data_IF_546184381098
#
_entry.id   IF_546184381098
#
_cell.length_a   1.000
_cell.length_b   1.000
_cell.length_c   1.000
_cell.angle_alpha   90.00
_cell.angle_beta   90.00
_cell.angle_gamma   90.00
#
_symmetry.space_group_name_H-M   'P 1'
#
loop_
_entity.id
_entity.type
_entity.pdbx_description
1 polymer ?
#
# COMPACT_ATOMS: atom_id res chain seq x y z
N UNK A 1 -10.49 9.49 24.48
CA UNK A 1 -9.91 7.63 24.45
C UNK A 1 -9.92 7.36 22.66
N UNK A 2 -8.23 7.14 22.34
CA UNK A 2 -8.05 7.07 21.21
C UNK A 2 -8.59 5.58 20.81
N UNK A 3 -9.72 5.06 20.34
CA UNK A 3 -10.38 3.90 19.81
C UNK A 3 -8.99 2.89 19.31
N UNK A 4 -8.38 1.70 19.41
CA UNK A 4 -7.53 1.02 18.93
C UNK A 4 -7.36 0.95 17.51
N UNK A 5 -8.31 0.91 16.39
CA UNK A 5 -8.45 1.43 15.15
C UNK A 5 -8.24 2.22 14.81
N UNK A 6 -8.21 3.46 15.47
CA UNK A 6 -7.17 5.14 14.99
C UNK A 6 -5.75 4.95 14.79
N UNK A 7 -5.24 3.94 15.97
CA UNK A 7 -4.19 3.82 15.63
C UNK A 7 -3.24 2.72 14.73
N UNK A 8 -4.24 2.12 14.24
CA UNK A 8 -4.30 1.10 13.08
C UNK A 8 -3.83 1.82 11.67
N UNK A 9 -5.55 2.95 11.52
CA UNK A 9 -5.09 3.70 10.70
C UNK A 9 -4.17 4.61 10.17
N UNK A 10 -3.57 5.30 11.65
CA UNK A 10 -2.15 5.69 11.42
C UNK A 10 -0.63 5.32 11.02
N UNK A 11 -0.70 3.92 11.48
CA UNK A 11 0.51 2.91 10.85
C UNK A 11 -0.08 2.28 9.75
N UNK A 12 -1.29 1.87 9.03
CA UNK A 12 -1.40 2.41 7.87
C UNK A 12 -1.10 2.77 6.97
N UNK A 13 -1.60 4.59 7.07
CA UNK A 13 -1.05 5.38 6.05
C UNK A 13 0.30 5.75 6.56
N UNK A 14 0.93 5.59 7.37
CA UNK A 14 2.60 5.55 7.54
C UNK A 14 3.39 4.34 6.79
N UNK A 15 2.51 3.35 6.66
CA UNK A 15 2.98 2.22 5.92
C UNK A 15 3.03 2.60 3.92
N UNK A 16 1.93 3.70 4.07
CA UNK A 16 1.91 3.17 2.35
C UNK A 16 2.58 5.00 2.39
N UNK A 17 2.56 5.85 2.73
CA UNK A 17 3.81 7.29 2.45
C UNK A 17 4.98 6.59 2.92
N UNK A 18 5.51 5.68 3.42
CA UNK A 18 6.76 5.65 3.59
C UNK A 18 7.21 4.72 2.01
N UNK A 19 6.76 4.04 1.77
CA UNK A 19 7.43 3.33 0.03
C UNK A 19 7.45 4.41 -0.93
N UNK A 20 6.09 5.68 -0.39
CA UNK A 20 6.13 6.70 -1.91
C UNK A 20 7.28 7.78 -1.70
N UNK A 21 7.45 7.81 -0.26
CA UNK A 21 8.84 9.16 0.33
C UNK A 21 9.96 8.24 -0.91
N UNK A 22 10.07 7.17 -0.03
CA UNK A 22 11.60 6.17 -0.84
C UNK A 22 11.67 5.92 -2.21
N UNK A 23 10.48 6.06 -2.77
CA UNK A 23 10.12 5.87 -4.40
C UNK A 23 10.50 7.82 -4.62
N UNK A 24 10.17 8.92 -4.19
CA UNK A 24 10.48 10.43 -4.28
C UNK A 24 12.31 10.13 -4.20
N UNK A 25 12.59 9.56 -3.25
CA UNK A 25 13.91 9.69 -2.88
C UNK A 25 14.79 8.38 -3.61
N UNK A 26 14.36 7.85 -4.94
CA UNK A 26 14.61 6.78 -6.07
C UNK A 26 15.28 5.68 -5.11
N UNK A 27 15.15 5.62 -3.92
CA UNK A 27 16.26 4.57 -2.71
C UNK A 27 15.21 3.31 -3.23
N UNK A 28 13.83 3.54 -3.39
CA UNK A 28 12.84 2.58 -4.07
C UNK A 28 12.43 2.59 -5.96
N UNK A 29 11.97 1.40 -6.22
CA UNK A 29 11.57 1.84 -7.54
C UNK A 29 9.81 1.06 -7.73
N UNK A 30 8.78 1.92 -8.53
CA UNK A 30 7.72 1.10 -8.30
C UNK A 30 7.82 -0.10 -8.94
N UNK A 31 8.84 -0.54 -9.91
CA UNK A 31 8.77 -1.74 -10.19
C UNK A 31 9.46 -3.13 -9.15
N UNK A 32 9.41 -2.78 -8.09
CA UNK A 32 9.59 -3.62 -7.27
C UNK A 32 8.84 -4.29 -6.57
N UNK A 33 8.77 -5.59 -6.27
CA UNK A 33 8.20 -6.29 -5.32
C UNK A 33 7.67 -5.85 -4.07
N UNK A 34 9.25 -5.33 -3.19
CA UNK A 34 8.73 -4.86 -1.80
C UNK A 34 8.10 -3.56 -1.80
N UNK A 35 7.70 -2.34 -3.05
CA UNK A 35 6.86 -1.19 -2.94
C UNK A 35 5.29 -1.72 -2.91
N UNK A 36 5.10 -2.70 -4.30
CA UNK A 36 3.80 -3.27 -4.04
C UNK A 36 3.38 -4.14 -2.87
N UNK A 37 4.31 -4.65 -2.35
CA UNK A 37 3.79 -5.07 -0.96
C UNK A 37 3.64 -4.42 0.47
N UNK A 38 4.49 -3.63 0.68
CA UNK A 38 4.61 -2.65 1.32
C UNK A 38 3.08 -1.35 1.16
N UNK A 39 3.19 -0.99 0.19
CA UNK A 39 1.63 -0.38 -0.31
C UNK A 39 0.54 -1.65 0.19
N UNK A 40 0.36 -2.40 -0.51
CA UNK A 40 -0.79 -3.66 0.01
C UNK A 40 -1.51 -3.64 1.42
N UNK A 41 0.24 -3.87 2.17
CA UNK A 41 -0.18 -4.20 3.45
C UNK A 41 -0.92 -2.78 3.94
N UNK A 42 -0.11 -1.71 4.03
CA UNK A 42 -0.78 -0.38 4.16
C UNK A 42 -2.13 -0.33 4.10
N UNK A 43 -2.60 -0.39 2.88
CA UNK A 43 -4.21 -0.49 2.16
C UNK A 43 -4.79 -1.25 2.73
N UNK A 44 -4.21 -2.68 3.53
CA UNK A 44 -5.46 -3.63 4.35
C UNK A 44 -5.35 -2.96 5.82
N UNK A 45 -4.29 -2.51 6.49
CA UNK A 45 -4.60 -2.16 7.53
C UNK A 45 -5.74 -0.87 7.93
N UNK A 46 -5.49 0.32 6.49
CA UNK A 46 -6.51 1.07 6.34
C UNK A 46 -8.46 0.72 6.03
N UNK A 47 -8.29 -0.31 5.30
CA UNK A 47 -9.72 -0.93 5.61
C UNK A 47 -10.09 -1.60 6.40
N UNK A 48 -9.19 -2.29 7.09
CA UNK A 48 -9.47 -2.70 8.65
C UNK A 48 -9.72 -1.39 9.35
N UNK A 49 -9.18 -0.26 9.48
CA UNK A 49 -9.79 0.86 10.53
C UNK A 49 -11.01 1.38 9.75
N UNK A 50 -11.27 1.40 8.46
CA UNK A 50 -12.60 1.73 8.06
C UNK A 50 -13.58 1.46 8.34
N UNK A 51 -13.82 -0.52 8.62
CA UNK A 51 -14.39 -1.35 8.81
C UNK A 51 -15.30 -0.68 10.33
N UNK A 52 -14.35 -0.05 11.35
CA UNK A 52 -14.78 0.52 12.67
C UNK A 52 -15.26 1.37 12.37
N UNK A 53 -14.97 2.67 11.24
CA UNK A 53 -15.46 4.02 10.97
C UNK A 53 -15.63 4.31 9.44
N UNK A 54 -16.88 3.65 8.88
CA UNK A 54 -16.92 3.62 7.99
C UNK A 54 -16.97 4.57 6.86
N UNK A 55 -15.90 4.98 6.09
CA UNK A 55 -16.07 5.93 5.13
C UNK A 55 -16.29 5.57 4.17
N UNK A 56 -17.27 6.08 3.13
CA UNK A 56 -17.07 5.96 1.49
C UNK A 56 -16.25 6.42 0.83
N UNK A 57 -15.82 7.48 0.81
CA UNK A 57 -14.89 8.23 0.38
C UNK A 57 -13.73 7.67 0.17
N UNK A 58 -13.19 7.65 1.86
CA UNK A 58 -11.80 6.39 1.92
C UNK A 58 -11.85 5.53 1.65
N UNK A 59 -12.96 4.46 1.64
CA UNK A 59 -13.03 3.38 0.67
C UNK A 59 -12.50 3.25 -0.20
N UNK A 60 -13.14 4.47 -1.58
CA UNK A 60 -12.74 4.11 -2.80
C UNK A 60 -11.58 4.18 -2.70
N UNK A 61 -11.14 5.27 -2.42
CA UNK A 61 -9.20 5.86 -2.82
C UNK A 61 -8.16 4.22 -1.96
N UNK A 62 -8.91 3.65 -1.28
CA UNK A 62 -8.36 2.55 -0.87
C UNK A 62 -8.38 1.25 -1.66
N UNK A 63 -9.56 1.22 -1.78
CA UNK A 63 -9.83 0.37 -2.79
C UNK A 63 -9.22 0.59 -4.39
N UNK A 64 -8.63 1.59 -5.16
CA UNK A 64 -8.26 1.84 -5.79
C UNK A 64 -6.37 1.75 -6.18
N UNK A 65 -5.94 1.93 -4.66
CA UNK A 65 -4.79 1.83 -4.27
C UNK A 65 -4.47 0.24 -4.79
N UNK A 66 -5.46 -0.43 -3.75
CA UNK A 66 -5.35 -2.31 -3.88
C UNK A 66 -5.24 -2.39 -5.54
N UNK A 67 -5.77 -2.08 -6.55
CA UNK A 67 -5.68 -2.34 -7.92
C UNK A 67 -4.40 -2.10 -8.51
N UNK A 68 -4.27 -0.55 -7.60
CA UNK A 68 -2.53 -0.03 -8.62
C UNK A 68 -1.27 -0.76 -8.26
N UNK A 69 -1.54 -0.91 -6.78
CA UNK A 69 -0.30 -2.19 -6.02
C UNK A 69 -0.66 -3.59 -6.07
N UNK A 70 -1.59 -4.15 -6.99
CA UNK A 70 -1.75 -5.53 -7.55
C UNK A 70 -1.27 -5.24 -8.92
N UNK A 71 -0.98 -4.41 -9.50
CA UNK A 71 -0.62 -4.35 -10.96
C UNK A 71 0.77 -3.97 -10.98
N UNK A 72 1.43 -2.39 -9.92
CA UNK A 72 2.54 -3.10 -9.76
C UNK A 72 3.03 -4.27 -9.56
N UNK A 73 2.76 -5.17 -8.19
CA UNK A 73 3.18 -6.63 -8.04
C UNK A 73 2.78 -7.53 -8.97
N UNK A 74 2.69 -7.77 -10.31
CA UNK A 74 1.96 -8.52 -11.13
C UNK A 74 3.39 -8.04 -12.23
N UNK A 75 3.58 -6.84 -12.47
CA UNK A 75 4.44 -6.39 -13.25
C UNK A 75 5.98 -6.33 -12.87
N UNK A 76 6.32 -6.29 -11.32
CA UNK A 76 7.31 -6.67 -10.59
C UNK A 76 7.68 -8.12 -10.91
N UNK A 77 6.72 -9.03 -10.17
CA UNK A 77 7.16 -10.28 -10.47
C UNK A 77 7.45 -10.74 -12.28
N UNK A 78 7.03 -10.13 -12.99
CA UNK A 78 7.28 -10.90 -14.48
C UNK A 78 8.63 -10.24 -15.21
N UNK A 79 8.90 -9.20 -14.52
CA UNK A 79 10.18 -8.17 -14.56
C UNK A 79 11.48 -9.02 -13.93
N UNK A 80 11.25 -9.22 -12.68
CA UNK A 80 12.27 -10.45 -11.68
C UNK A 80 12.39 -11.85 -12.37
N UNK A 81 11.24 -12.02 -13.39
CA UNK A 81 11.38 -13.92 -13.83
C UNK A 81 12.23 -13.66 -15.24
N UNK A 82 12.17 -12.40 -15.76
CA UNK A 82 13.05 -12.13 -16.61
C UNK A 82 14.44 -11.72 -16.74
N UNK A 83 14.85 -11.47 -15.82
CA UNK A 83 16.20 -10.96 -14.72
C UNK A 83 16.68 -12.48 -14.65
N UNK A 84 16.32 -13.58 -14.69
CA UNK A 84 17.25 -14.92 -14.13
C UNK A 84 16.74 -16.15 -15.09
N UNK A 85 16.19 -15.72 -17.04
CA UNK A 85 15.89 -15.99 -17.51
C UNK A 85 17.24 -16.05 -18.91
#
# INVERSE_FOLDING_TARGET
MVKFSNLIGFLGDFLILLPFFLLLCKKMKATTIAYSLLNLIGILMLLFSLYFSFNLSAAIIQISWVFISLYGLIRAIKENAKTHS
#
